data_IF_243137863050
#
_entry.id   IF_243137863050
#
_cell.length_a   1.000
_cell.length_b   1.000
_cell.length_c   1.000
_cell.angle_alpha   90.00
_cell.angle_beta   90.00
_cell.angle_gamma   90.00
#
_symmetry.space_group_name_H-M   'P 1'
#
loop_
_entity.id
_entity.type
_entity.pdbx_description
1 polymer ?
#
# COMPACT_ATOMS: atom_id res chain seq x y z
N UNK A 1 -25.13 4.98 -39.54
CA UNK A 1 -24.03 4.00 -38.48
C UNK A 1 -24.20 2.47 -38.38
N UNK A 2 -23.58 2.00 -38.49
CA UNK A 2 -23.88 0.50 -38.79
C UNK A 2 -23.85 -0.66 -37.67
N UNK A 3 -24.81 -1.63 -37.97
CA UNK A 3 -24.71 -2.67 -36.45
C UNK A 3 -23.30 -2.91 -35.80
N UNK A 4 -22.84 -3.50 -37.07
CA UNK A 4 -21.27 -3.72 -37.17
C UNK A 4 -19.83 -2.85 -36.65
N UNK A 5 -20.42 -1.57 -36.97
CA UNK A 5 -19.32 -0.20 -36.07
C UNK A 5 -19.58 -0.54 -35.08
N UNK A 6 -20.66 -0.46 -34.65
CA UNK A 6 -20.97 -0.45 -32.91
C UNK A 6 -20.60 -1.59 -32.15
N UNK A 7 -20.64 -2.57 -33.00
CA UNK A 7 -20.35 -3.93 -32.40
C UNK A 7 -18.41 -4.07 -32.04
N UNK A 8 -17.76 -3.49 -33.31
CA UNK A 8 -16.50 -3.40 -33.32
C UNK A 8 -16.36 -2.19 -32.10
N UNK A 9 -16.92 -1.07 -31.91
CA UNK A 9 -16.31 -0.18 -31.11
C UNK A 9 -16.67 -0.76 -29.64
N UNK A 10 -17.85 -1.45 -29.41
CA UNK A 10 -17.73 -1.79 -27.94
C UNK A 10 -16.74 -2.81 -27.57
N UNK A 11 -16.71 -3.27 -28.39
CA UNK A 11 -15.47 -4.42 -28.20
C UNK A 11 -14.19 -3.85 -27.74
N UNK A 12 -13.72 -2.68 -28.71
CA UNK A 12 -12.82 -1.97 -28.38
C UNK A 12 -12.75 -1.48 -27.14
N UNK A 13 -13.73 -1.00 -26.44
CA UNK A 13 -13.59 -0.01 -25.35
C UNK A 13 -13.47 -1.04 -24.18
N UNK A 14 -13.75 -2.01 -24.43
CA UNK A 14 -13.92 -3.30 -23.41
C UNK A 14 -12.51 -3.65 -23.47
N UNK A 15 -12.03 -4.10 -24.31
CA UNK A 15 -10.48 -4.30 -24.04
C UNK A 15 -9.53 -3.18 -23.41
N UNK A 16 -9.48 -1.77 -24.27
CA UNK A 16 -9.74 -0.89 -23.33
C UNK A 16 -9.62 -0.41 -21.79
N UNK A 17 -10.84 -0.72 -21.22
CA UNK A 17 -10.55 -0.49 -20.15
C UNK A 17 -10.31 -2.21 -19.66
N UNK A 18 -10.34 -3.05 -19.96
CA UNK A 18 -9.30 -4.43 -18.86
C UNK A 18 -7.53 -3.75 -18.87
N UNK A 19 -7.52 -3.17 -19.83
CA UNK A 19 -5.68 -2.43 -19.54
C UNK A 19 -5.92 -1.75 -18.40
N UNK A 20 -6.57 -1.05 -18.12
CA UNK A 20 -6.44 0.22 -17.22
C UNK A 20 -6.51 -0.07 -15.44
N UNK A 21 -6.41 -1.26 -15.13
CA UNK A 21 -6.47 -1.94 -13.98
C UNK A 21 -4.74 -1.66 -13.41
N UNK A 22 -4.42 -0.66 -13.13
CA UNK A 22 -2.98 -0.11 -12.63
C UNK A 22 -2.91 -0.81 -12.12
N UNK A 23 -2.23 -1.84 -12.21
CA UNK A 23 -1.02 -2.95 -11.77
C UNK A 23 0.39 -2.39 -10.60
N UNK A 24 -1.10 -2.56 -9.05
CA UNK A 24 -0.51 -1.55 -8.20
C UNK A 24 0.53 -2.78 -7.72
N UNK A 25 1.51 -2.56 -7.26
CA UNK A 25 2.36 -3.39 -6.55
C UNK A 25 2.41 -3.32 -4.83
N UNK A 26 1.55 -2.59 -4.86
CA UNK A 26 0.54 -2.74 -3.16
C UNK A 26 -0.28 -1.42 -3.12
N UNK A 27 -0.93 -1.24 -2.02
CA UNK A 27 -1.46 0.18 -1.42
C UNK A 27 -1.64 -0.04 0.11
N UNK A 28 -1.39 1.16 0.71
CA UNK A 28 -1.54 1.66 2.25
C UNK A 28 -2.33 2.29 2.47
N UNK A 29 -3.24 1.85 3.38
CA UNK A 29 -4.62 2.81 3.68
C UNK A 29 -4.77 3.42 5.20
N UNK A 30 -4.22 4.64 4.94
CA UNK A 30 -4.52 5.35 6.31
C UNK A 30 -5.56 5.18 6.88
N UNK A 31 -6.02 4.32 7.80
CA UNK A 31 -7.95 4.29 8.52
C UNK A 31 -7.74 4.67 9.55
N UNK A 32 -6.47 5.50 10.05
CA UNK A 32 -7.13 6.51 11.51
C UNK A 32 -7.89 7.40 11.27
N UNK A 33 -7.94 8.57 12.23
CA UNK A 33 -8.97 9.57 11.74
C UNK A 33 -8.13 10.38 12.14
N UNK A 34 -6.93 10.54 12.70
CA UNK A 34 -6.51 11.54 13.54
C UNK A 34 -4.55 11.33 13.13
N UNK A 35 -3.99 10.77 12.83
CA UNK A 35 -2.80 10.41 12.86
C UNK A 35 -2.18 10.62 11.50
N UNK A 36 -1.43 11.35 11.17
CA UNK A 36 -0.22 11.46 9.95
C UNK A 36 0.90 10.75 10.38
N UNK A 37 1.45 9.70 9.42
CA UNK A 37 1.95 8.42 9.30
C UNK A 37 3.53 9.17 8.12
N UNK A 38 4.52 8.41 8.22
CA UNK A 38 5.66 8.46 6.99
C UNK A 38 5.65 7.06 6.30
N UNK A 39 5.95 6.64 5.53
CA UNK A 39 5.66 5.38 4.89
C UNK A 39 6.90 5.16 4.22
N UNK A 40 7.75 3.93 4.80
CA UNK A 40 9.27 3.75 3.48
C UNK A 40 9.43 2.32 3.88
N UNK A 41 9.27 1.78 1.99
CA UNK A 41 9.80 0.73 2.36
C UNK A 41 11.14 0.37 2.32
N UNK A 42 11.40 -0.79 3.02
CA UNK A 42 12.35 -1.41 3.92
C UNK A 42 12.70 -2.77 2.65
N UNK A 43 13.41 -2.78 1.67
CA UNK A 43 13.48 -4.21 1.17
C UNK A 43 14.88 -4.89 0.65
N UNK A 44 15.12 -6.23 1.22
CA UNK A 44 16.31 -6.71 0.94
C UNK A 44 16.72 -7.22 -0.53
N UNK A 45 15.54 -7.11 -1.40
CA UNK A 45 15.17 -7.92 -2.82
C UNK A 45 15.17 -6.41 -3.94
N UNK A 46 14.80 -5.31 -3.78
CA UNK A 46 14.91 -3.89 -4.93
C UNK A 46 16.10 -3.92 -5.57
N UNK A 47 15.97 -3.94 -6.63
CA UNK A 47 16.54 -3.39 -7.64
C UNK A 47 17.05 -1.89 -7.69
N UNK A 48 16.10 -1.42 -6.93
CA UNK A 48 16.37 -0.02 -6.69
C UNK A 48 17.15 0.81 -5.53
N UNK A 49 18.27 1.73 -6.06
CA UNK A 49 18.96 2.66 -5.00
C UNK A 49 18.39 2.59 -4.14
N UNK A 50 18.99 2.82 -2.90
CA UNK A 50 18.46 2.56 -1.09
C UNK A 50 17.67 4.14 -1.03
N UNK A 51 17.89 5.20 -1.93
CA UNK A 51 17.39 6.19 -1.77
C UNK A 51 16.07 6.90 -3.02
N UNK A 52 15.70 5.58 -3.59
CA UNK A 52 15.09 5.99 -4.49
C UNK A 52 13.74 4.69 -4.43
N UNK A 53 13.68 4.23 -2.83
CA UNK A 53 12.95 3.78 -2.18
C UNK A 53 11.47 4.41 -2.45
N UNK A 54 10.43 3.71 -2.00
CA UNK A 54 8.74 4.13 -1.91
C UNK A 54 9.02 4.98 -0.69
N UNK A 55 8.95 6.14 -0.75
CA UNK A 55 9.00 7.04 0.77
C UNK A 55 7.84 7.90 0.64
N UNK A 56 7.21 8.43 1.34
CA UNK A 56 5.79 9.08 1.32
C UNK A 56 5.89 9.23 2.93
N UNK A 57 5.71 11.01 2.99
CA UNK A 57 5.94 11.76 4.32
C UNK A 57 4.45 12.35 4.41
N UNK A 58 3.98 12.36 5.90
CA UNK A 58 3.03 13.02 6.63
C UNK A 58 1.27 12.64 5.19
N UNK A 59 1.29 11.39 5.74
CA UNK A 59 0.61 10.45 4.57
C UNK A 59 -0.99 10.94 6.13
N UNK A 60 -1.84 11.60 5.36
CA UNK A 60 -2.86 12.08 6.17
C UNK A 60 -3.70 10.75 6.83
N UNK A 61 -4.89 11.02 7.86
CA UNK A 61 -5.59 10.41 8.14
C UNK A 61 -6.99 10.03 6.71
N UNK A 62 -7.42 8.51 6.46
CA UNK A 62 -8.42 8.31 5.35
C UNK A 62 -7.87 8.90 4.16
N UNK A 63 -6.49 8.39 3.99
CA UNK A 63 -6.00 8.58 2.78
C UNK A 63 -4.81 7.44 2.34
N UNK A 64 -4.98 7.47 1.16
CA UNK A 64 -4.61 6.14 0.19
C UNK A 64 -3.21 6.60 -0.47
N UNK A 65 -2.20 5.40 -0.50
CA UNK A 65 -1.18 5.78 -0.92
C UNK A 65 -0.76 4.48 -1.29
N UNK A 66 -0.12 4.22 -2.85
CA UNK A 66 -0.27 3.50 -3.55
C UNK A 66 1.00 3.63 -4.72
N UNK A 67 1.86 2.25 -5.03
CA UNK A 67 3.12 1.57 -5.24
C UNK A 67 2.45 1.05 -6.21
N UNK A 68 2.89 1.49 -8.08
CA UNK A 68 2.44 1.03 -9.51
C UNK A 68 3.97 -0.25 -9.76
N UNK A 69 3.62 -0.83 -9.88
CA UNK A 69 4.70 -2.21 -10.47
C UNK A 69 5.75 -1.77 -11.78
N UNK A 70 4.88 -0.38 -12.27
CA UNK A 70 5.87 0.17 -13.36
C UNK A 70 7.02 1.03 -12.66
N UNK A 71 6.99 1.59 -11.51
CA UNK A 71 7.98 2.38 -11.19
C UNK A 71 8.88 1.43 -10.26
N UNK A 72 10.47 2.12 -10.70
CA UNK A 72 11.48 1.37 -10.35
C UNK A 72 11.69 0.78 -8.87
N UNK A 73 11.21 2.11 -7.98
CA UNK A 73 10.84 2.19 -6.91
C UNK A 73 9.73 1.88 -5.83
N UNK A 74 9.27 0.85 -6.53
CA UNK A 74 8.56 -0.05 -6.12
C UNK A 74 9.41 -1.86 -5.85
N UNK A 75 8.63 -2.61 -5.12
CA UNK A 75 9.29 -3.79 -5.04
C UNK A 75 9.92 -4.33 -6.78
N UNK A 76 10.91 -5.00 -6.62
CA UNK A 76 11.78 -5.56 -7.87
C UNK A 76 11.62 -6.63 -8.34
N UNK A 77 10.92 -7.46 -7.65
CA UNK A 77 10.17 -8.84 -8.03
C UNK A 77 9.16 -8.81 -8.98
N UNK A 78 9.31 -9.08 -9.69
CA UNK A 78 8.31 -8.94 -11.14
C UNK A 78 6.92 -10.03 -10.27
N UNK A 79 7.40 -9.98 -9.41
CA UNK A 79 6.34 -11.67 -8.86
C UNK A 79 5.55 -11.27 -7.32
N UNK A 80 4.22 -11.75 -7.79
CA UNK A 80 3.15 -10.96 -6.68
C UNK A 80 3.62 -11.43 -5.28
N UNK A 81 4.15 -11.93 -5.10
CA UNK A 81 4.35 -13.11 -4.12
C UNK A 81 5.39 -12.81 -3.12
N UNK A 82 6.13 -11.55 -3.61
CA UNK A 82 7.29 -11.72 -2.75
C UNK A 82 7.02 -10.73 -1.28
N UNK A 83 7.60 -11.22 -0.20
CA UNK A 83 7.03 -10.48 1.03
C UNK A 83 7.99 -9.33 1.19
N UNK A 84 7.71 -7.90 1.41
CA UNK A 84 7.92 -6.92 1.46
C UNK A 84 8.22 -6.36 2.83
N UNK A 85 8.80 -5.33 3.37
CA UNK A 85 8.76 -4.73 4.37
C UNK A 85 8.41 -3.40 4.54
N UNK A 86 7.85 -2.50 5.27
CA UNK A 86 7.58 -1.44 5.68
C UNK A 86 7.67 -0.55 7.09
N UNK A 87 8.47 0.36 6.71
CA UNK A 87 8.56 0.84 7.88
C UNK A 87 7.58 2.28 7.86
N UNK A 88 6.63 2.40 9.50
CA UNK A 88 5.52 3.35 9.57
C UNK A 88 5.98 4.39 10.65
N UNK A 89 5.95 5.51 10.70
CA UNK A 89 6.30 6.09 11.86
C UNK A 89 5.51 7.31 11.83
N UNK A 90 4.92 7.23 12.68
CA UNK A 90 3.47 8.22 13.06
C UNK A 90 4.45 9.15 14.64
N UNK A 91 5.45 9.05 14.98
CA UNK A 91 5.89 10.31 16.05
C UNK A 91 7.63 9.50 15.68
N UNK A 92 8.18 10.53 16.47
CA UNK A 92 10.02 10.19 16.26
C UNK A 92 10.01 9.06 17.19
N UNK A 93 9.20 8.66 17.88
CA UNK A 93 9.40 7.81 18.91
C UNK A 93 8.52 6.22 18.74
N UNK A 94 7.67 6.64 17.80
CA UNK A 94 7.01 5.03 17.47
C UNK A 94 6.86 4.95 16.29
N UNK A 95 7.66 3.61 15.99
CA UNK A 95 8.18 3.23 14.94
C UNK A 95 7.68 1.75 14.79
N UNK A 96 7.19 1.57 13.44
CA UNK A 96 6.69 -0.25 13.37
C UNK A 96 7.83 -0.88 12.18
N UNK A 97 8.14 -1.94 11.69
CA UNK A 97 8.25 -2.61 10.70
C UNK A 97 7.30 -3.68 10.54
N UNK A 98 6.77 -3.77 9.86
CA UNK A 98 5.83 -4.97 9.19
C UNK A 98 6.20 -5.61 7.78
N UNK A 99 6.20 -6.98 7.53
CA UNK A 99 6.01 -7.90 6.57
C UNK A 99 4.39 -7.51 5.67
N UNK A 100 4.67 -7.27 4.61
CA UNK A 100 3.03 -7.45 3.75
C UNK A 100 3.32 -8.00 1.96
N UNK A 101 3.00 -8.28 1.81
CA UNK A 101 3.21 -9.20 -0.26
C UNK A 101 2.68 -8.17 -0.66
N UNK A 102 3.89 -8.05 -1.59
CA UNK A 102 3.51 -7.80 -3.43
C UNK A 102 2.48 -7.87 -3.46
N UNK A 103 1.29 -6.67 -4.55
CA UNK A 103 -0.30 -7.09 -4.77
C UNK A 103 -1.03 -6.70 -3.54
N UNK A 104 -0.66 -6.49 -2.15
CA UNK A 104 -1.81 -6.99 -1.67
C UNK A 104 -1.28 -4.96 -0.74
N UNK A 105 -2.06 -5.18 0.22
CA UNK A 105 -2.07 -4.09 0.87
C UNK A 105 -2.12 -4.02 2.02
N UNK A 106 -1.99 -2.98 3.17
CA UNK A 106 -2.07 -2.76 4.53
C UNK A 106 -3.16 -1.93 4.52
N UNK A 107 -3.66 -2.01 6.08
CA UNK A 107 -4.97 -1.05 6.63
C UNK A 107 -4.16 -0.58 7.80
N UNK A 108 -3.75 0.54 8.01
CA UNK A 108 -2.95 1.17 9.58
C UNK A 108 -4.30 1.39 10.39
N UNK A 109 -4.72 1.46 11.68
CA UNK A 109 -5.40 1.01 12.48
C UNK A 109 -5.02 2.10 13.67
N UNK A 110 -5.69 3.05 13.59
CA UNK A 110 -5.72 3.42 15.13
C UNK A 110 -6.60 2.64 16.50
N UNK A 111 -6.68 1.63 17.18
CA UNK A 111 -7.01 0.92 17.75
C UNK A 111 -8.38 2.06 18.64
N UNK A 112 -7.44 3.46 19.37
CA UNK A 112 -8.10 4.18 20.01
C UNK A 112 -8.45 5.41 19.44
N UNK A 113 -9.31 5.45 18.01
CA UNK A 113 -9.66 6.07 17.04
C UNK A 113 -10.52 7.55 17.14
N UNK A 114 -11.09 7.87 18.49
CA UNK A 114 -11.47 8.63 18.91
C UNK A 114 -10.53 10.20 19.49
N UNK A 115 -10.83 10.85 18.69
CA UNK A 115 -9.90 12.56 18.88
C UNK A 115 -10.54 13.27 20.15
N UNK A 116 -11.27 12.16 20.97
CA UNK A 116 -11.25 13.44 22.36
C UNK A 116 -11.08 12.56 23.36
N UNK A 117 -9.83 11.47 22.98
CA UNK A 117 -9.15 10.23 24.00
C UNK A 117 -7.81 11.22 24.53
N UNK A 118 -7.79 11.75 25.32
CA UNK A 118 -7.11 12.60 26.22
C UNK A 118 -5.23 11.13 26.63
N UNK A 119 -5.54 9.80 26.29
CA UNK A 119 -4.73 9.12 26.00
C UNK A 119 -4.60 8.93 24.67
N UNK A 120 -4.00 9.53 24.04
CA UNK A 120 -3.38 10.22 22.44
C UNK A 120 -2.04 8.99 22.60
N UNK A 121 -2.21 7.92 22.45
CA UNK A 121 -1.12 6.89 22.75
C UNK A 121 -0.83 6.62 20.92
N UNK A 122 0.39 6.84 20.74
CA UNK A 122 0.91 6.56 19.41
C UNK A 122 1.39 5.20 18.52
N UNK A 123 -0.09 4.14 19.60
CA UNK A 123 0.12 3.10 19.36
C UNK A 123 -0.54 2.47 18.23
N UNK A 124 -0.06 1.95 16.81
CA UNK A 124 -1.37 1.48 16.10
C UNK A 124 -1.55 -0.18 15.88
N UNK A 125 -2.64 -0.39 15.01
CA UNK A 125 -2.36 -1.95 14.52
C UNK A 125 -2.48 -1.65 13.52
N UNK A 126 -2.47 -3.01 12.41
CA UNK A 126 -2.51 -3.50 11.52
C UNK A 126 -3.42 -4.47 11.15
N UNK A 127 -4.14 -3.90 9.71
CA UNK A 127 -4.71 -5.57 8.62
C UNK A 127 -4.01 -5.13 7.54
N UNK A 128 -3.15 -6.90 7.34
CA UNK A 128 -2.41 -6.93 5.78
C UNK A 128 -3.46 -8.10 5.50
N UNK A 129 -2.94 -7.64 4.17
CA UNK A 129 -3.69 -8.67 2.87
C UNK A 129 -2.95 -9.25 1.65
N UNK A 130 -3.16 -9.98 1.31
CA UNK A 130 -3.37 -10.42 -0.07
C UNK A 130 -3.68 -10.09 -1.11
N UNK A 131 -3.24 -9.96 -2.28
CA UNK A 131 -3.81 -9.31 -3.45
C UNK A 131 -5.19 -10.20 -3.35
N UNK A 132 -5.68 -11.41 -3.14
CA UNK A 132 -6.56 -11.44 -3.48
C UNK A 132 -7.77 -11.25 -1.72
N UNK A 133 -7.39 -10.40 -1.35
CA UNK A 133 -8.18 -9.97 -0.17
C UNK A 133 -8.37 -11.15 0.77
N UNK A 134 -7.28 -11.88 0.80
CA UNK A 134 -7.50 -12.93 2.25
C UNK A 134 -6.07 -12.39 3.47
N UNK A 135 -6.20 -12.70 4.58
CA UNK A 135 -5.66 -11.84 5.48
C UNK A 135 -4.01 -12.49 5.27
N UNK A 136 -2.87 -11.88 5.55
CA UNK A 136 -1.45 -11.93 5.64
C UNK A 136 -1.26 -11.95 7.12
N UNK A 137 -0.43 -13.19 7.40
CA UNK A 137 0.20 -13.58 8.54
C UNK A 137 1.31 -12.78 8.25
N UNK A 138 1.80 -11.15 8.91
CA UNK A 138 2.03 -10.49 8.88
C UNK A 138 3.24 -10.99 10.00
N UNK A 139 4.52 -9.93 10.05
CA UNK A 139 5.36 -10.16 11.16
C UNK A 139 5.98 -8.61 11.22
N UNK A 140 5.89 -8.88 13.02
CA UNK A 140 6.73 -7.35 13.72
C UNK A 140 8.38 -7.63 13.18
N UNK A 141 8.96 -6.69 12.85
CA UNK A 141 10.58 -6.61 12.92
C UNK A 141 10.75 -5.87 14.02
N UNK A 142 11.91 -6.17 14.72
CA UNK A 142 12.61 -5.02 15.37
C UNK A 142 13.16 -3.68 14.42
N UNK A 143 13.13 -2.62 14.51
CA UNK A 143 13.96 -1.53 13.96
C UNK A 143 14.50 -0.73 14.78
#
# INVERSE_FOLDING_TARGET
>A
MNFKSIVIILISLTQALLFTQQVEAYCIYNKTNTKYVNLRQTSYHTTAPLLSLFLKSHVGPDSRECCPYTTTDCSSSKTKEEVLVMSIFVSRYHRYAITFPAGGWINIIDPHNSATDAQNTDVLDFEVFNADGSPFPYEHLSL
#
